data_IF_765655141671
#
_entry.id   IF_765655141671
#
_cell.length_a   1.000
_cell.length_b   1.000
_cell.length_c   1.000
_cell.angle_alpha   90.00
_cell.angle_beta   90.00
_cell.angle_gamma   90.00
#
_symmetry.space_group_name_H-M   'P 1'
#
loop_
_entity.id
_entity.type
_entity.pdbx_description
1 polymer ?
#
# COMPACT_ATOMS: atom_id res chain seq x y z
N UNK A 1 3.03 33.16 3.24
CA UNK A 1 2.45 31.81 3.08
C UNK A 1 3.28 30.67 2.37
N UNK A 2 3.63 29.66 2.62
CA UNK A 2 4.59 28.59 1.93
C UNK A 2 3.90 27.78 1.12
N UNK A 3 4.07 28.50 -0.28
CA UNK A 3 3.34 27.48 -1.45
C UNK A 3 4.30 25.80 -1.77
N UNK A 4 5.93 26.56 -2.71
CA UNK A 4 6.92 25.72 -3.07
C UNK A 4 7.10 24.63 -1.87
N UNK A 5 7.74 24.73 -0.88
CA UNK A 5 7.72 24.21 -0.31
C UNK A 5 7.48 22.99 0.60
N UNK A 6 6.17 22.83 0.40
CA UNK A 6 5.17 21.91 0.88
C UNK A 6 5.54 20.35 0.06
N UNK A 7 5.76 19.43 0.85
CA UNK A 7 5.95 18.41 0.81
C UNK A 7 4.89 17.55 0.78
N UNK A 8 3.94 16.70 -0.05
CA UNK A 8 3.00 15.65 0.52
C UNK A 8 3.33 14.33 1.41
N UNK A 9 2.03 14.34 1.96
CA UNK A 9 2.37 13.42 3.30
C UNK A 9 2.55 11.74 2.53
N UNK A 10 2.00 11.77 1.64
CA UNK A 10 2.03 10.20 1.29
C UNK A 10 3.58 10.25 0.50
N UNK A 11 3.85 8.73 0.01
CA UNK A 11 4.45 8.41 -0.19
C UNK A 11 4.03 8.54 -2.00
N UNK A 12 5.25 8.76 -2.83
CA UNK A 12 4.93 8.10 -4.30
C UNK A 12 4.64 6.60 -4.15
N UNK A 13 4.62 5.80 -3.99
CA UNK A 13 5.01 4.54 -4.24
C UNK A 13 3.44 4.23 -3.18
N UNK A 14 2.83 4.99 -2.62
CA UNK A 14 1.65 4.76 -1.69
C UNK A 14 0.40 5.37 -2.53
N UNK A 15 0.79 6.70 -3.05
CA UNK A 15 0.19 7.45 -4.46
C UNK A 15 -0.39 6.08 -5.09
N UNK A 16 0.82 5.60 -6.01
CA UNK A 16 0.83 4.31 -6.66
C UNK A 16 -0.46 3.18 -6.56
N UNK A 17 -0.28 2.63 -5.18
CA UNK A 17 -1.26 1.32 -4.70
C UNK A 17 -2.61 1.83 -4.52
N UNK A 18 -2.87 3.36 -4.33
CA UNK A 18 -3.85 3.63 -4.20
C UNK A 18 -4.40 3.86 -5.66
N UNK A 19 -3.82 4.63 -6.51
CA UNK A 19 -4.05 4.83 -8.11
C UNK A 19 -4.55 3.21 -8.34
N UNK A 20 -4.18 2.15 -8.18
CA UNK A 20 -3.97 0.98 -9.04
C UNK A 20 -5.34 0.38 -8.64
N UNK A 21 -5.38 0.68 -7.34
CA UNK A 21 -6.52 -0.15 -6.28
C UNK A 21 -7.94 1.04 -6.50
N UNK A 22 -7.99 1.70 -7.18
CA UNK A 22 -9.33 2.41 -7.89
C UNK A 22 -9.94 2.60 -9.44
N UNK A 23 -8.53 1.96 -9.97
CA UNK A 23 -8.84 0.95 -11.10
C UNK A 23 -9.49 -0.21 -10.95
N UNK A 24 -8.78 -1.03 -10.58
CA UNK A 24 -8.98 -2.73 -9.99
C UNK A 24 -9.88 -2.69 -8.80
N UNK A 25 -11.01 -2.33 -8.51
CA UNK A 25 -11.76 -2.33 -7.19
C UNK A 25 -12.39 -3.55 -7.17
N UNK A 26 -12.45 -4.89 -7.60
CA UNK A 26 -12.11 -6.28 -7.68
C UNK A 26 -11.39 -7.02 -6.94
N UNK A 27 -10.27 -6.23 -6.78
CA UNK A 27 -8.90 -6.67 -6.83
C UNK A 27 -8.36 -6.12 -5.51
N UNK A 28 -7.80 -6.87 -4.54
CA UNK A 28 -6.96 -6.60 -3.18
C UNK A 28 -5.58 -5.80 -3.24
N UNK A 29 -5.19 -5.29 -3.33
CA UNK A 29 -3.41 -4.58 -3.23
C UNK A 29 -2.91 -5.37 -1.86
N UNK A 30 -1.77 -6.54 -2.45
CA UNK A 30 -1.34 -6.81 -1.70
C UNK A 30 0.50 -6.13 -1.19
N UNK A 31 0.71 -5.70 -1.85
CA UNK A 31 1.99 -4.98 -1.93
C UNK A 31 2.15 -4.65 -2.74
N UNK A 32 3.80 -3.72 -2.87
CA UNK A 32 4.11 -2.70 -4.22
C UNK A 32 5.95 -2.94 -4.33
N UNK A 33 6.86 -2.69 -5.41
CA UNK A 33 7.86 -2.59 -5.41
C UNK A 33 8.31 -1.48 -6.33
N UNK A 34 9.38 -0.64 -6.46
CA UNK A 34 10.16 0.12 -7.07
C UNK A 34 10.75 -0.90 -8.24
N UNK A 35 10.53 0.01 -9.75
CA UNK A 35 11.09 -0.81 -10.85
C UNK A 35 11.94 0.15 -11.50
N UNK A 36 11.76 1.09 -11.72
CA UNK A 36 12.34 2.48 -12.85
C UNK A 36 12.15 3.75 -12.35
N UNK A 37 12.80 4.83 -12.33
CA UNK A 37 12.57 6.02 -12.55
C UNK A 37 13.12 6.82 -13.57
N UNK A 38 12.53 7.96 -14.19
CA UNK A 38 12.99 8.36 -15.18
C UNK A 38 12.81 9.70 -14.74
N UNK A 39 13.75 10.48 -14.75
CA UNK A 39 13.49 12.15 -14.26
C UNK A 39 12.10 12.62 -13.82
N UNK A 40 10.77 12.40 -14.49
CA UNK A 40 9.28 13.39 -14.18
C UNK A 40 8.67 12.10 -13.79
N UNK A 41 8.92 10.52 -13.55
CA UNK A 41 8.01 9.59 -13.00
C UNK A 41 8.81 8.59 -12.50
N UNK A 42 7.98 8.04 -11.53
CA UNK A 42 8.60 7.09 -10.72
C UNK A 42 7.79 5.74 -11.11
N UNK A 43 8.61 4.72 -11.69
CA UNK A 43 7.36 3.54 -11.40
C UNK A 43 7.36 2.36 -10.78
N UNK A 44 6.34 1.91 -10.17
CA UNK A 44 6.14 1.02 -9.63
C UNK A 44 4.80 -0.06 -9.70
N UNK A 45 5.90 -1.28 -9.50
CA UNK A 45 4.94 -2.56 -10.13
C UNK A 45 4.17 -2.96 -8.51
N UNK A 46 2.54 -2.87 -8.72
CA UNK A 46 1.91 -3.28 -7.55
C UNK A 46 1.18 -4.88 -7.86
N UNK A 47 1.54 -5.41 -6.57
CA UNK A 47 0.95 -7.12 -6.82
C UNK A 47 -0.71 -6.99 -6.12
N UNK A 48 -1.29 -7.53 -7.64
CA UNK A 48 -3.01 -7.28 -6.63
C UNK A 48 -3.08 -9.13 -6.40
N UNK A 49 -4.16 -8.93 -5.79
CA UNK A 49 -4.67 -10.43 -5.62
C UNK A 49 -5.98 -10.57 -5.78
N UNK A 50 -6.67 -11.44 -6.81
CA UNK A 50 -8.34 -11.61 -6.55
C UNK A 50 -8.57 -12.56 -5.63
N UNK A 51 -9.23 -11.73 -4.90
CA UNK A 51 -9.81 -12.89 -3.71
C UNK A 51 -11.22 -14.06 -4.06
N UNK A 52 -11.83 -13.99 -4.98
CA UNK A 52 -13.17 -14.83 -5.44
C UNK A 52 -12.37 -15.90 -6.08
N UNK A 53 -11.09 -16.11 -6.52
CA UNK A 53 -10.34 -17.35 -7.12
C UNK A 53 -10.52 -18.30 -5.87
N UNK A 54 -10.90 -19.97 -6.62
CA UNK A 54 -10.79 -20.73 -5.29
C UNK A 54 -9.79 -20.86 -5.14
N UNK A 55 -8.39 -20.60 -5.86
CA UNK A 55 -6.96 -21.38 -5.91
C UNK A 55 -6.54 -20.75 -4.72
N UNK A 56 -7.11 -18.99 -4.24
CA UNK A 56 -6.48 -18.05 -3.39
C UNK A 56 -7.15 -18.55 -2.22
N UNK A 57 -8.22 -19.06 -2.31
CA UNK A 57 -8.96 -19.19 -0.73
C UNK A 57 -8.87 -20.65 -0.23
N UNK A 58 -8.47 -21.50 -1.10
CA UNK A 58 -7.57 -22.99 -0.49
C UNK A 58 -6.39 -22.49 -0.20
N UNK A 59 -5.22 -21.70 -0.68
CA UNK A 59 -3.95 -21.50 -0.39
C UNK A 59 -3.69 -20.91 1.25
N UNK A 60 -3.38 -21.60 2.30
CA UNK A 60 -3.47 -21.06 3.62
C UNK A 60 -2.70 -20.55 3.74
N UNK A 61 -1.72 -19.96 2.62
CA UNK A 61 -1.04 -19.40 3.00
C UNK A 61 -1.35 -17.46 2.55
N UNK A 62 -2.00 -17.40 1.84
CA UNK A 62 -2.64 -15.77 1.31
C UNK A 62 -4.53 -16.06 1.71
N UNK A 63 -4.95 -17.30 1.87
CA UNK A 63 -6.55 -16.95 2.36
C UNK A 63 -6.79 -15.62 3.49
N UNK A 64 -6.07 -15.68 3.83
CA UNK A 64 -6.15 -13.80 4.67
C UNK A 64 -6.88 -13.40 4.14
N UNK A 65 -6.22 -12.35 2.77
CA UNK A 65 -6.30 -11.63 2.12
C UNK A 65 -7.88 -11.89 1.19
N UNK A 66 -8.74 -12.97 1.50
CA UNK A 66 -10.23 -12.92 1.16
C UNK A 66 -11.32 -12.26 2.06
N UNK A 67 -10.64 -12.33 3.52
CA UNK A 67 -11.55 -11.53 4.78
C UNK A 67 -11.84 -10.35 4.35
N UNK A 68 -13.28 -10.10 4.60
CA UNK A 68 -13.78 -8.78 4.74
C UNK A 68 -12.86 -7.65 5.42
N UNK A 69 -12.01 -8.23 6.44
CA UNK A 69 -10.90 -6.99 7.29
C UNK A 69 -10.05 -6.67 6.69
N UNK A 70 -9.65 -7.50 5.19
CA UNK A 70 -8.55 -6.88 4.39
C UNK A 70 -8.92 -6.20 3.22
N UNK A 71 -10.42 -5.83 3.06
CA UNK A 71 -10.49 -5.24 2.12
C UNK A 71 -10.47 -3.69 2.02
N UNK A 72 -9.60 -3.05 0.62
CA UNK A 72 -8.92 -1.70 0.30
C UNK A 72 -8.11 -1.64 1.57
N UNK A 73 -6.89 -2.35 1.43
CA UNK A 73 -6.08 -2.45 2.55
C UNK A 73 -5.23 -1.04 1.97
N UNK A 74 -4.58 -0.40 0.34
CA UNK A 74 -4.05 0.28 -0.11
C UNK A 74 -4.50 1.86 0.87
N UNK A 75 -5.89 2.23 0.86
CA UNK A 75 -6.12 3.26 1.23
C UNK A 75 -6.44 3.44 2.69
N UNK A 76 -6.19 2.35 3.44
CA UNK A 76 -5.86 2.45 4.93
C UNK A 76 -4.39 2.29 5.16
N UNK A 77 -3.81 2.34 4.09
CA UNK A 77 -2.31 2.22 4.33
C UNK A 77 -2.13 1.40 5.15
N UNK A 78 -2.37 0.50 5.13
CA UNK A 78 -2.42 -1.45 5.50
C UNK A 78 -1.14 -1.99 4.73
N UNK A 79 -0.47 -1.36 3.85
CA UNK A 79 0.41 -2.04 2.40
C UNK A 79 2.08 -1.41 3.47
N UNK A 80 2.83 -1.71 2.95
CA UNK A 80 4.44 -1.40 3.42
C UNK A 80 4.61 -0.25 3.26
N UNK A 81 4.08 0.39 2.31
CA UNK A 81 4.38 1.80 2.19
C UNK A 81 3.59 2.26 2.75
N UNK A 82 2.07 1.92 2.90
CA UNK A 82 1.50 2.63 3.98
C UNK A 82 1.96 2.84 5.53
N UNK A 83 2.42 1.53 6.12
CA UNK A 83 2.73 1.38 7.46
C UNK A 83 4.21 2.41 7.54
N UNK A 84 5.34 2.55 6.57
CA UNK A 84 6.53 2.98 6.28
C UNK A 84 6.14 4.43 6.49
N UNK A 85 4.76 5.28 5.62
CA UNK A 85 4.62 6.70 5.55
C UNK A 85 3.55 7.04 7.11
N UNK A 86 3.21 5.78 7.88
CA UNK A 86 2.60 5.98 9.48
C UNK A 86 3.52 5.97 10.68
N UNK A 87 4.93 6.00 9.92
CA UNK A 87 6.17 5.97 10.93
C UNK A 87 6.20 4.58 11.62
N UNK A 88 4.87 3.22 11.45
CA UNK A 88 5.36 1.88 12.02
C UNK A 88 6.03 0.88 11.35
N UNK A 89 7.44 1.15 11.23
CA UNK A 89 8.41 0.54 10.83
C UNK A 89 9.59 0.48 12.20
N UNK A 90 9.61 1.19 12.82
CA UNK A 90 9.88 1.65 14.19
C UNK A 90 9.35 1.09 14.96
N UNK A 91 10.01 0.75 16.61
CA UNK A 91 9.30 0.45 17.53
C UNK A 91 10.54 0.59 18.77
N UNK A 92 9.99 1.27 20.14
CA UNK A 92 10.80 1.73 21.70
C UNK A 92 10.45 3.37 21.33
N UNK A 93 11.06 3.97 22.22
CA UNK A 93 11.45 5.50 21.90
C UNK A 93 11.11 5.95 21.12
N UNK A 94 10.35 7.12 21.08
CA UNK A 94 10.04 7.85 20.05
C UNK A 94 8.94 7.78 18.74
N UNK A 95 8.80 6.33 19.13
CA UNK A 95 7.32 5.51 18.22
C UNK A 95 6.10 5.49 18.79
N UNK A 96 6.02 6.18 20.19
CA UNK A 96 5.20 5.69 21.26
C UNK A 96 3.68 6.68 21.00
N UNK A 97 4.15 8.13 20.27
CA UNK A 97 3.05 8.58 19.74
C UNK A 97 2.48 8.31 18.47
N UNK A 98 3.23 7.23 18.09
CA UNK A 98 2.47 7.01 16.69
C UNK A 98 1.21 5.67 16.44
N UNK A 99 1.72 4.88 17.50
CA UNK A 99 1.21 3.74 17.73
C UNK A 99 -0.18 3.56 18.72
#
# INVERSE_FOLDING_TARGET
MGVNKISGAKSIQRMAEERVARKYPNLEVLNSYWVWEDGKAKYYEVILVDPQRPEIQHDNKINWICSKKHTRRAFRGLTSAGRKGRGLRHKGKGAEKVR
#
